data_IF_222264327025
#
_entry.id   IF_222264327025
#
_cell.length_a   1.000
_cell.length_b   1.000
_cell.length_c   1.000
_cell.angle_alpha   90.00
_cell.angle_beta   90.00
_cell.angle_gamma   90.00
#
_symmetry.space_group_name_H-M   'P 1'
#
loop_
_entity.id
_entity.type
_entity.pdbx_description
1 polymer ?
#
# COMPACT_ATOMS: atom_id res chain seq x y z
N UNK A 1 -9.56 71.32 -76.28
CA UNK A 1 -9.54 70.39 -77.14
C UNK A 1 -8.56 69.61 -77.07
N UNK A 2 -8.70 68.07 -76.45
CA UNK A 2 -10.04 67.76 -75.98
C UNK A 2 -9.38 66.25 -75.35
N UNK A 3 -10.61 65.62 -74.32
CA UNK A 3 -10.77 64.25 -74.34
C UNK A 3 -9.78 62.91 -74.35
N UNK A 4 -9.05 62.59 -73.69
CA UNK A 4 -9.48 60.96 -73.08
C UNK A 4 -9.97 59.87 -73.97
N UNK A 5 -9.21 58.51 -74.18
CA UNK A 5 -9.86 57.75 -73.01
C UNK A 5 -8.88 56.51 -73.00
N UNK A 6 -9.19 55.74 -71.93
CA UNK A 6 -9.06 54.50 -71.54
C UNK A 6 -7.55 53.63 -72.28
N UNK A 7 -7.11 53.39 -71.20
CA UNK A 7 -6.28 51.95 -71.10
C UNK A 7 -6.53 51.49 -70.02
N UNK A 8 -7.25 50.20 -70.07
CA UNK A 8 -7.29 49.04 -68.97
C UNK A 8 -6.28 48.67 -69.03
N UNK A 9 -5.82 48.81 -67.11
CA UNK A 9 -4.77 47.88 -66.66
C UNK A 9 -5.62 47.03 -65.85
N UNK A 10 -5.36 45.45 -66.21
CA UNK A 10 -5.25 44.37 -65.63
C UNK A 10 -5.05 44.28 -64.69
N UNK A 11 -5.20 44.43 -63.42
CA UNK A 11 -4.92 44.21 -62.30
C UNK A 11 -4.86 42.25 -61.96
N UNK A 12 -3.60 41.81 -61.51
CA UNK A 12 -4.03 39.82 -61.24
C UNK A 12 -5.05 39.77 -60.10
N UNK A 13 -5.69 38.78 -59.88
CA UNK A 13 -6.30 38.59 -58.83
C UNK A 13 -5.69 38.30 -57.56
N UNK A 14 -6.02 39.33 -56.62
CA UNK A 14 -6.10 39.13 -55.32
C UNK A 14 -6.73 37.90 -54.83
N UNK A 15 -6.74 36.70 -54.75
CA UNK A 15 -7.40 35.72 -54.53
C UNK A 15 -6.81 34.50 -54.72
N UNK A 16 -5.90 33.89 -53.46
CA UNK A 16 -5.50 32.49 -53.81
C UNK A 16 -4.61 32.81 -51.68
N UNK A 17 -4.39 33.46 -51.58
CA UNK A 17 -4.06 34.14 -50.01
C UNK A 17 -5.04 33.31 -48.71
N UNK A 18 -6.04 33.76 -48.61
CA UNK A 18 -6.85 33.77 -47.63
C UNK A 18 -7.39 32.26 -47.30
N UNK A 19 -7.40 31.42 -48.49
CA UNK A 19 -7.67 29.90 -47.66
C UNK A 19 -6.30 29.07 -47.46
N UNK A 20 -5.16 29.61 -47.62
CA UNK A 20 -3.86 28.66 -47.55
C UNK A 20 -3.93 28.87 -46.05
N UNK A 21 -3.90 29.98 -45.73
CA UNK A 21 -3.57 30.45 -44.12
C UNK A 21 -4.75 29.89 -43.11
N UNK A 22 -5.85 30.36 -43.34
CA UNK A 22 -7.20 29.44 -42.84
C UNK A 22 -7.03 28.09 -42.67
N UNK A 23 -6.91 26.84 -43.99
CA UNK A 23 -6.76 25.50 -43.92
C UNK A 23 -4.93 25.00 -43.02
N UNK A 24 -4.10 25.92 -43.48
CA UNK A 24 -2.76 25.86 -42.27
C UNK A 24 -3.22 25.76 -40.93
N UNK A 25 -3.63 26.70 -40.68
CA UNK A 25 -3.78 27.27 -39.07
C UNK A 25 -5.15 26.35 -38.02
N UNK A 26 -6.04 26.08 -39.19
CA UNK A 26 -7.08 24.77 -38.59
C UNK A 26 -6.34 23.34 -39.19
N UNK A 27 -5.29 23.19 -39.43
CA UNK A 27 -4.48 21.50 -39.92
C UNK A 27 -3.84 21.74 -38.76
N UNK A 28 -2.81 23.20 -38.42
CA UNK A 28 -1.87 22.73 -37.20
C UNK A 28 -2.44 23.06 -35.93
N UNK A 29 -3.57 23.46 -35.20
CA UNK A 29 -4.76 23.41 -34.48
C UNK A 29 -5.07 22.02 -33.56
N UNK A 30 -5.32 21.12 -34.93
CA UNK A 30 -5.88 20.00 -34.59
C UNK A 30 -4.81 19.05 -34.55
N UNK A 31 -3.95 19.15 -35.62
CA UNK A 31 -2.66 18.16 -35.07
C UNK A 31 -2.03 18.29 -33.76
N UNK A 32 -1.83 19.81 -33.17
CA UNK A 32 -1.22 19.93 -31.43
C UNK A 32 -1.88 19.65 -30.74
N UNK A 33 -4.00 20.10 -30.98
CA UNK A 33 -4.58 19.28 -29.80
C UNK A 33 -4.41 17.82 -29.75
N UNK A 34 -4.26 16.99 -30.75
CA UNK A 34 -4.39 15.49 -30.81
C UNK A 34 -2.73 15.00 -30.28
N UNK A 35 -1.84 16.10 -30.62
CA UNK A 35 -0.61 15.41 -30.11
C UNK A 35 -0.67 15.98 -28.19
N UNK A 36 -1.41 17.20 -27.90
CA UNK A 36 -1.88 17.11 -26.33
C UNK A 36 -2.87 16.78 -25.17
N UNK A 37 -3.63 15.91 -26.61
CA UNK A 37 -4.65 15.12 -26.39
C UNK A 37 -3.76 12.96 -25.75
N UNK A 38 -2.87 13.39 -27.19
CA UNK A 38 -1.94 12.02 -26.55
C UNK A 38 -0.83 12.07 -25.98
N UNK A 39 -0.58 13.17 -25.08
CA UNK A 39 0.48 13.42 -24.25
C UNK A 39 -0.49 13.59 -22.99
N UNK A 40 -1.62 13.96 -22.63
CA UNK A 40 -2.55 14.04 -21.57
C UNK A 40 -2.88 12.39 -21.14
N UNK A 41 -3.14 11.62 -22.12
CA UNK A 41 -3.55 10.13 -22.24
C UNK A 41 -1.89 9.26 -21.34
N UNK A 42 -1.13 9.22 -22.25
CA UNK A 42 0.22 8.85 -22.04
C UNK A 42 0.76 9.19 -20.58
N UNK A 43 0.04 10.35 -20.04
CA UNK A 43 1.31 11.05 -18.98
C UNK A 43 0.34 10.94 -17.69
N UNK A 44 -0.80 10.96 -17.74
CA UNK A 44 -2.01 10.94 -17.46
C UNK A 44 -2.40 9.17 -16.58
N UNK A 45 -1.88 8.28 -17.45
CA UNK A 45 -2.45 7.04 -17.43
C UNK A 45 -3.83 6.81 -16.92
N UNK A 46 -4.46 5.91 -15.98
CA UNK A 46 -5.35 5.53 -15.53
C UNK A 46 -5.42 6.37 -14.28
N UNK A 47 -5.30 6.69 -14.13
CA UNK A 47 -5.10 7.59 -12.36
C UNK A 47 -5.43 9.11 -12.68
N UNK A 48 -7.01 9.38 -12.43
CA UNK A 48 -7.78 10.94 -12.66
C UNK A 48 -7.03 12.02 -11.81
N UNK A 49 -6.52 11.67 -10.93
CA UNK A 49 -5.45 12.46 -9.99
C UNK A 49 -4.77 13.26 -10.38
N UNK A 50 -4.00 12.75 -11.71
CA UNK A 50 -2.66 13.42 -12.31
C UNK A 50 -3.04 14.74 -13.28
N UNK A 51 -4.13 14.84 -13.67
CA UNK A 51 -4.42 15.47 -14.56
C UNK A 51 -4.79 16.82 -13.80
N UNK A 52 -4.82 16.95 -12.31
CA UNK A 52 -3.95 18.07 -11.46
C UNK A 52 -2.61 18.90 -12.03
N UNK A 53 -2.00 18.33 -12.55
CA UNK A 53 -0.90 18.70 -12.74
C UNK A 53 -0.46 19.68 -13.73
N UNK A 54 0.00 20.92 -13.78
CA UNK A 54 0.20 22.54 -14.33
C UNK A 54 0.30 21.91 -15.84
N UNK A 55 1.23 20.90 -16.22
CA UNK A 55 1.35 20.16 -17.81
C UNK A 55 0.04 19.56 -18.19
N UNK A 56 -0.34 19.05 -17.46
CA UNK A 56 -1.35 17.85 -17.68
C UNK A 56 -2.59 19.24 -18.08
N UNK A 57 -2.73 20.39 -16.93
CA UNK A 57 -3.87 21.14 -17.11
C UNK A 57 -3.63 21.53 -18.86
N UNK A 58 -2.57 21.87 -18.96
CA UNK A 58 -2.52 22.93 -20.11
C UNK A 58 -2.54 22.12 -20.91
N UNK A 59 -1.99 21.21 -21.31
CA UNK A 59 -2.31 19.87 -22.45
C UNK A 59 -3.76 19.60 -22.60
N UNK A 60 -4.79 19.12 -21.68
CA UNK A 60 -6.18 19.40 -21.59
C UNK A 60 -6.71 20.58 -21.76
N UNK A 61 -6.53 21.97 -21.79
CA UNK A 61 -6.94 22.82 -22.24
C UNK A 61 -6.26 23.36 -23.62
N UNK A 62 -5.19 22.71 -24.33
CA UNK A 62 -4.62 23.13 -25.30
C UNK A 62 -5.73 21.97 -26.22
N UNK A 63 -5.89 20.74 -25.62
CA UNK A 63 -6.60 19.54 -26.09
C UNK A 63 -7.94 20.29 -26.23
N UNK A 64 -8.75 20.61 -25.14
CA UNK A 64 -9.99 21.28 -25.01
C UNK A 64 -10.63 21.86 -26.43
N UNK A 65 -9.67 23.67 -26.42
CA UNK A 65 -9.37 24.54 -27.43
C UNK A 65 -9.52 23.56 -28.35
N UNK A 66 -8.71 23.08 -28.85
CA UNK A 66 -8.35 22.43 -30.37
C UNK A 66 -9.03 21.62 -30.85
N UNK A 67 -9.94 20.50 -30.23
CA UNK A 67 -10.64 19.91 -29.83
C UNK A 67 -12.38 20.03 -29.94
N UNK A 68 -12.37 21.47 -29.17
CA UNK A 68 -13.47 22.04 -28.98
C UNK A 68 -14.04 22.73 -30.49
N UNK A 69 -13.42 22.80 -31.00
CA UNK A 69 -13.66 23.68 -32.33
C UNK A 69 -14.57 23.03 -33.10
N UNK A 70 -13.46 21.73 -33.61
CA UNK A 70 -14.82 20.65 -34.40
C UNK A 70 -15.75 19.91 -33.47
N UNK A 71 -16.04 19.97 -32.41
CA UNK A 71 -17.20 19.96 -31.55
C UNK A 71 -17.99 21.36 -31.45
N UNK A 72 -17.80 22.27 -31.60
CA UNK A 72 -18.86 23.19 -31.73
C UNK A 72 -19.18 23.23 -33.81
N UNK A 73 -18.53 22.87 -34.53
CA UNK A 73 -18.69 23.13 -35.85
C UNK A 73 -19.36 21.65 -35.76
N UNK A 74 -18.97 20.63 -35.03
CA UNK A 74 -19.89 19.32 -35.31
C UNK A 74 -21.47 19.52 -34.33
N UNK A 75 -21.48 20.31 -33.37
CA UNK A 75 -22.88 20.63 -32.66
C UNK A 75 -23.48 21.48 -33.67
N UNK A 76 -23.39 22.30 -34.36
CA UNK A 76 -23.37 23.52 -35.56
C UNK A 76 -24.31 22.92 -36.94
N UNK A 77 -23.37 21.66 -37.10
CA UNK A 77 -23.76 21.13 -38.29
C UNK A 77 -25.11 19.40 -37.78
N UNK A 78 -24.85 19.01 -36.98
CA UNK A 78 -25.64 18.68 -35.78
C UNK A 78 -26.78 19.32 -35.51
N UNK A 79 -27.30 20.45 -35.51
CA UNK A 79 -27.97 20.89 -34.99
C UNK A 79 -28.54 21.63 -37.09
N UNK A 80 -28.08 21.48 -38.11
CA UNK A 80 -28.53 21.77 -39.49
C UNK A 80 -29.03 20.39 -39.36
N UNK A 81 -28.08 19.33 -39.25
CA UNK A 81 -28.42 17.80 -39.93
C UNK A 81 -30.28 17.42 -38.81
N UNK A 82 -30.42 17.98 -37.38
CA UNK A 82 -31.51 17.58 -36.78
C UNK A 82 -32.59 18.18 -37.18
N UNK A 83 -32.47 19.68 -37.73
CA UNK A 83 -33.51 20.65 -38.56
C UNK A 83 -33.98 19.80 -39.98
N UNK A 84 -33.01 19.07 -40.53
CA UNK A 84 -33.86 18.11 -41.86
C UNK A 84 -33.76 16.57 -41.85
N UNK A 85 -33.41 15.82 -40.36
CA UNK A 85 -33.82 14.81 -40.06
C UNK A 85 -35.04 14.84 -39.58
N UNK A 86 -35.49 15.83 -38.90
CA UNK A 86 -37.46 16.21 -38.48
C UNK A 86 -38.10 16.19 -39.27
N UNK A 87 -37.70 15.72 -40.65
CA UNK A 87 -38.56 16.18 -41.73
C UNK A 87 -38.55 15.18 -42.27
N UNK A 88 -38.25 13.88 -42.64
CA UNK A 88 -38.71 12.48 -42.54
C UNK A 88 -38.64 11.08 -41.51
N UNK A 89 -38.98 10.25 -41.93
CA UNK A 89 -39.38 8.91 -40.94
C UNK A 89 -38.30 8.62 -40.40
N UNK A 90 -37.54 8.16 -41.51
CA UNK A 90 -35.94 7.86 -41.45
C UNK A 90 -34.85 8.55 -40.44
N UNK A 91 -34.91 9.80 -40.56
CA UNK A 91 -34.15 10.68 -39.59
C UNK A 91 -34.51 10.70 -38.42
N UNK A 92 -36.22 10.70 -37.96
CA UNK A 92 -36.86 10.47 -36.59
C UNK A 92 -36.54 9.29 -36.21
N UNK A 93 -36.16 8.14 -36.79
CA UNK A 93 -36.00 6.75 -36.65
C UNK A 93 -34.07 6.88 -35.87
N UNK A 94 -33.10 7.77 -36.89
CA UNK A 94 -32.00 7.80 -36.66
C UNK A 94 -31.10 8.47 -35.79
N UNK A 95 -32.23 9.73 -35.19
CA UNK A 95 -32.02 10.53 -34.13
C UNK A 95 -32.71 9.77 -32.86
N UNK A 96 -33.55 8.62 -32.81
CA UNK A 96 -34.17 8.11 -31.55
C UNK A 96 -32.78 7.22 -30.70
N UNK A 97 -32.51 6.14 -32.05
CA UNK A 97 -31.42 5.56 -32.19
C UNK A 97 -30.16 5.86 -31.54
N UNK A 98 -29.78 7.39 -31.76
CA UNK A 98 -28.43 8.33 -31.63
C UNK A 98 -28.94 8.43 -29.86
N UNK A 99 -29.85 8.65 -29.66
CA UNK A 99 -30.61 9.26 -28.70
C UNK A 99 -30.31 7.98 -27.27
N UNK A 100 -30.51 6.83 -27.88
CA UNK A 100 -30.66 6.07 -27.17
C UNK A 100 -29.22 5.81 -26.51
N UNK A 101 -28.47 5.15 -27.84
CA UNK A 101 -26.84 4.84 -27.63
C UNK A 101 -26.03 5.84 -26.54
N UNK A 102 -26.46 7.37 -27.18
CA UNK A 102 -25.63 8.01 -26.05
C UNK A 102 -26.40 8.27 -24.84
N UNK A 103 -28.19 7.53 -24.43
CA UNK A 103 -28.53 7.33 -23.11
C UNK A 103 -27.72 5.87 -22.53
N UNK A 104 -27.68 5.42 -23.03
CA UNK A 104 -27.12 3.70 -22.59
C UNK A 104 -25.59 3.99 -22.45
N UNK A 105 -24.54 5.05 -23.07
CA UNK A 105 -23.19 5.15 -22.72
C UNK A 105 -23.46 5.86 -21.63
N UNK A 106 -24.30 7.21 -21.33
CA UNK A 106 -24.22 7.67 -20.11
C UNK A 106 -24.55 7.25 -18.74
N UNK A 107 -25.55 6.38 -19.18
CA UNK A 107 -26.01 5.62 -18.09
C UNK A 107 -25.18 4.66 -17.75
N UNK A 108 -24.33 3.68 -18.33
CA UNK A 108 -23.10 3.11 -18.26
C UNK A 108 -21.99 3.92 -17.77
N UNK A 109 -21.50 5.06 -18.17
CA UNK A 109 -20.33 5.88 -17.55
C UNK A 109 -21.29 6.79 -15.60
N UNK A 110 -22.27 6.32 -15.91
CA UNK A 110 -22.72 7.20 -14.63
C UNK A 110 -22.85 6.34 -13.23
N UNK A 111 -23.41 4.33 -13.98
CA UNK A 111 -23.54 3.04 -13.09
C UNK A 111 -21.95 2.84 -12.93
N UNK A 112 -21.11 3.04 -13.58
CA UNK A 112 -19.24 2.51 -13.13
C UNK A 112 -18.23 3.81 -12.38
N UNK A 113 -19.16 4.98 -12.51
CA UNK A 113 -18.77 6.40 -11.66
C UNK A 113 -19.33 6.11 -10.24
N UNK A 114 -20.87 5.49 -10.29
CA UNK A 114 -21.36 5.44 -8.89
C UNK A 114 -20.70 3.63 -8.53
N UNK A 115 -20.73 2.95 -9.03
CA UNK A 115 -20.08 1.53 -8.52
C UNK A 115 -18.89 1.54 -7.90
N UNK A 116 -17.94 3.05 -8.32
CA UNK A 116 -16.59 3.43 -8.04
C UNK A 116 -17.15 4.70 -6.70
N UNK A 117 -18.19 5.28 -5.69
CA UNK A 117 -18.55 5.71 -5.05
C UNK A 117 -18.24 4.31 -3.87
N UNK A 118 -16.98 4.75 -3.06
CA UNK A 118 -17.05 3.98 -2.16
C UNK A 118 -18.29 4.14 -0.95
N UNK A 119 -18.67 3.20 -0.33
CA UNK A 119 -20.20 2.94 0.28
C UNK A 119 -19.69 3.82 1.49
N UNK A 120 -20.86 5.16 1.73
CA UNK A 120 -20.56 6.43 2.86
C UNK A 120 -19.78 5.40 4.36
N UNK A 121 -18.73 6.11 4.30
CA UNK A 121 -17.98 5.42 5.53
C UNK A 121 -18.99 5.01 6.33
N UNK A 122 -18.82 3.77 6.81
CA UNK A 122 -19.69 2.84 8.08
C UNK A 122 -19.29 3.57 9.38
N UNK A 123 -20.36 4.47 9.47
CA UNK A 123 -20.20 5.13 10.82
C UNK A 123 -19.85 4.44 12.15
N UNK A 124 -18.72 4.02 12.01
CA UNK A 124 -18.53 3.62 13.47
C UNK A 124 -18.47 4.67 13.76
N UNK A 125 -19.20 4.66 14.98
CA UNK A 125 -19.37 5.63 16.44
C UNK A 125 -17.92 5.57 17.17
N UNK A 126 -16.59 6.02 16.90
CA UNK A 126 -16.07 5.87 17.01
C UNK A 126 -16.11 6.33 19.25
N UNK A 127 -15.36 5.60 19.81
CA UNK A 127 -15.78 5.76 21.01
C UNK A 127 -15.46 6.87 21.48
N UNK A 128 -16.09 8.16 21.41
CA UNK A 128 -16.00 9.42 22.22
C UNK A 128 -14.95 9.39 23.21
N UNK A 129 -13.93 9.92 22.75
CA UNK A 129 -12.23 10.02 23.38
C UNK A 129 -11.01 9.38 23.52
N UNK A 130 -11.72 8.25 22.31
CA UNK A 130 -10.39 7.52 21.70
C UNK A 130 -9.47 8.19 21.27
N UNK A 131 -8.08 7.95 22.03
CA UNK A 131 -6.62 8.61 21.48
C UNK A 131 -5.47 6.84 21.62
N UNK A 132 -5.35 6.57 20.29
CA UNK A 132 -4.08 5.99 20.00
C UNK A 132 -2.90 6.85 20.64
N UNK A 133 -2.31 5.60 21.39
CA UNK A 133 -0.86 6.20 21.75
C UNK A 133 0.19 5.14 21.18
N UNK A 134 1.16 6.24 21.06
CA UNK A 134 2.71 6.21 20.19
C UNK A 134 3.36 6.22 21.05
N UNK A 135 4.56 5.15 21.51
CA UNK A 135 5.53 5.33 21.91
C UNK A 135 6.73 5.58 21.21
N UNK A 136 7.72 5.94 21.60
CA UNK A 136 8.94 6.33 20.48
C UNK A 136 10.09 6.57 21.56
N UNK A 137 11.09 6.14 20.88
CA UNK A 137 12.52 5.82 21.20
C UNK A 137 13.18 6.94 20.16
N UNK A 138 14.09 7.34 20.46
CA UNK A 138 15.61 8.04 19.53
C UNK A 138 16.51 8.16 20.21
N UNK A 139 17.46 8.37 19.32
CA UNK A 139 18.97 7.58 19.66
C UNK A 139 19.57 6.22 19.80
N UNK A 140 18.21 5.62 19.38
CA UNK A 140 19.00 4.21 19.80
C UNK A 140 20.82 4.11 19.41
N UNK A 141 21.50 2.97 20.03
CA UNK A 141 22.77 2.83 19.76
C UNK A 141 23.00 2.06 18.75
N UNK A 142 24.05 2.39 17.70
CA UNK A 142 24.08 1.19 16.16
C UNK A 142 23.99 0.16 16.53
N UNK A 143 25.28 -0.62 17.35
CA UNK A 143 25.73 -2.05 17.66
C UNK A 143 24.69 -2.36 19.04
N UNK A 144 24.10 -3.35 18.77
CA UNK A 144 23.51 -4.39 19.21
C UNK A 144 24.03 -5.25 20.35
N UNK A 145 24.10 -5.47 21.53
CA UNK A 145 24.62 -5.58 22.74
C UNK A 145 24.31 -7.02 23.06
N UNK A 146 25.23 -8.27 22.00
CA UNK A 146 25.07 -9.82 22.21
C UNK A 146 23.65 -9.59 21.50
N UNK A 147 23.10 -10.58 21.83
CA UNK A 147 21.55 -10.72 21.29
C UNK A 147 20.82 -9.49 21.88
N UNK A 148 20.83 -8.55 22.66
CA UNK A 148 20.05 -7.54 23.15
C UNK A 148 19.93 -6.41 21.60
N UNK A 149 19.20 -5.29 21.89
CA UNK A 149 19.02 -4.40 21.05
C UNK A 149 18.49 -3.07 21.72
N UNK A 150 19.40 -2.51 22.31
CA UNK A 150 18.95 -1.36 23.07
C UNK A 150 17.66 -0.47 22.99
N UNK A 151 17.39 -0.49 22.01
CA UNK A 151 16.24 0.24 21.70
C UNK A 151 15.15 -0.41 22.13
N UNK A 152 15.05 -1.77 22.00
CA UNK A 152 14.29 -2.53 22.32
C UNK A 152 14.41 -2.23 24.09
N UNK A 153 14.85 -2.71 24.83
CA UNK A 153 15.28 -3.00 26.52
C UNK A 153 14.88 -1.10 26.73
N UNK A 154 15.24 0.09 25.77
CA UNK A 154 14.70 1.63 26.11
C UNK A 154 13.15 1.63 26.11
N UNK A 155 12.32 1.00 25.50
CA UNK A 155 11.11 1.04 24.70
C UNK A 155 10.37 0.33 25.04
N UNK A 156 10.43 -0.91 25.93
CA UNK A 156 9.74 -1.70 26.99
C UNK A 156 9.30 -1.25 28.22
N UNK A 157 10.04 -0.68 28.70
CA UNK A 157 9.90 0.33 30.24
C UNK A 157 8.85 1.60 29.63
N UNK A 158 9.69 1.98 28.75
CA UNK A 158 8.84 3.71 28.56
C UNK A 158 7.13 3.15 28.23
N UNK A 159 7.18 2.05 27.34
CA UNK A 159 5.75 1.56 27.13
C UNK A 159 4.99 1.10 28.25
N UNK A 160 5.72 0.64 29.29
CA UNK A 160 4.85 0.16 30.86
C UNK A 160 4.91 1.49 31.35
N UNK A 161 5.97 1.88 31.76
CA UNK A 161 5.94 3.22 32.72
C UNK A 161 4.15 4.41 32.31
N UNK A 162 4.18 3.69 30.57
CA UNK A 162 2.96 4.91 30.29
C UNK A 162 1.24 3.70 29.85
N UNK A 163 1.53 2.28 30.63
CA UNK A 163 0.54 1.80 30.96
C UNK A 163 0.55 0.62 30.02
N UNK A 164 1.33 0.46 29.31
CA UNK A 164 1.02 -0.64 27.83
C UNK A 164 2.53 -1.58 28.29
N UNK A 165 1.47 -2.75 29.20
CA UNK A 165 2.75 -3.27 29.27
C UNK A 165 2.84 -4.72 28.31
N UNK A 166 4.28 -5.21 28.38
CA UNK A 166 5.17 -6.15 27.12
C UNK A 166 4.49 -7.59 27.44
N UNK A 167 5.39 -7.75 28.57
CA UNK A 167 4.87 -9.06 29.30
C UNK A 167 3.03 -9.18 30.02
N UNK A 168 2.50 -10.29 29.76
CA UNK A 168 1.30 -10.57 30.80
C UNK A 168 1.65 -11.76 31.39
N UNK A 169 1.07 -10.83 32.75
CA UNK A 169 2.21 -11.77 34.12
C UNK A 169 1.52 -11.52 35.50
N UNK A 170 0.97 -12.60 36.15
CA UNK A 170 0.03 -12.22 36.98
C UNK A 170 1.24 -11.39 38.18
N UNK A 171 2.97 -11.19 38.00
CA UNK A 171 3.60 -10.22 38.89
C UNK A 171 3.64 -9.28 38.25
N UNK A 172 2.75 -8.00 38.69
CA UNK A 172 3.16 -6.57 38.35
C UNK A 172 4.63 -6.26 38.26
N UNK A 173 4.82 -6.07 37.39
CA UNK A 173 6.61 -4.57 37.07
C UNK A 173 6.22 -3.70 36.37
N UNK A 174 7.40 -3.01 35.88
CA UNK A 174 7.56 -1.95 35.10
C UNK A 174 6.82 -2.35 33.74
N UNK A 175 7.12 -3.86 33.37
CA UNK A 175 7.08 -3.88 31.98
C UNK A 175 6.23 -5.33 31.99
N UNK A 176 5.74 -5.60 33.06
CA UNK A 176 4.73 -7.09 33.55
C UNK A 176 3.43 -6.80 34.32
N UNK A 177 2.76 -7.42 34.02
CA UNK A 177 1.34 -7.40 34.11
C UNK A 177 -0.07 -8.39 33.44
N UNK A 178 -1.38 -8.19 34.64
CA UNK A 178 -2.55 -9.48 34.23
C UNK A 178 -2.49 -8.80 32.25
N UNK A 179 -2.59 -7.76 32.65
CA UNK A 179 -2.80 -6.80 30.80
C UNK A 179 -1.94 -6.96 29.80
N UNK A 180 -1.19 -7.86 30.33
CA UNK A 180 0.48 -7.52 29.04
C UNK A 180 0.11 -7.69 27.94
N UNK A 181 0.96 -8.01 26.68
CA UNK A 181 1.08 -8.15 25.78
C UNK A 181 1.33 -9.70 25.78
N UNK A 182 2.32 -10.28 25.85
CA UNK A 182 2.60 -12.01 25.16
C UNK A 182 2.86 -12.28 27.02
N UNK A 183 2.06 -13.48 26.71
CA UNK A 183 2.39 -14.67 27.84
C UNK A 183 3.22 -15.82 27.83
N UNK A 184 3.50 -16.28 28.47
CA UNK A 184 4.89 -17.47 29.10
C UNK A 184 4.59 -18.29 27.80
N UNK A 185 4.11 -18.68 27.38
CA UNK A 185 3.04 -19.79 26.52
C UNK A 185 2.25 -19.44 25.37
N UNK A 186 2.42 -18.09 24.88
CA UNK A 186 1.75 -17.66 23.69
C UNK A 186 2.95 -18.64 22.15
N UNK A 187 2.35 -18.53 21.57
CA UNK A 187 2.70 -18.63 20.00
C UNK A 187 3.31 -16.94 19.28
N UNK A 188 3.85 -16.23 19.55
CA UNK A 188 4.04 -14.96 19.07
C UNK A 188 4.67 -15.15 17.76
N UNK A 189 3.63 -14.71 16.80
CA UNK A 189 3.81 -14.63 15.17
C UNK A 189 4.68 -13.29 15.12
N UNK A 190 6.27 -13.13 14.99
CA UNK A 190 6.96 -11.74 14.21
C UNK A 190 6.75 -11.77 13.26
N UNK A 191 5.80 -10.77 12.03
CA UNK A 191 5.43 -10.74 10.98
C UNK A 191 6.33 -9.66 10.73
N UNK A 192 7.45 -9.98 10.13
CA UNK A 192 8.78 -8.40 9.54
C UNK A 192 8.14 -8.54 8.43
N UNK A 193 9.03 -7.35 7.78
CA UNK A 193 9.04 -6.66 6.70
C UNK A 193 10.19 -7.53 5.58
N UNK A 194 10.57 -8.03 4.64
CA UNK A 194 11.20 -8.87 4.11
C UNK A 194 11.45 -9.34 2.41
N UNK A 195 10.43 -8.62 1.68
CA UNK A 195 10.54 -8.56 0.24
C UNK A 195 12.10 -8.14 -0.04
N UNK A 196 12.43 -6.66 0.43
CA UNK A 196 13.75 -6.22 -0.17
C UNK A 196 15.02 -6.83 0.64
N UNK A 197 16.36 -6.59 0.07
CA UNK A 197 17.35 -6.62 0.62
C UNK A 197 17.38 -5.72 1.28
N UNK A 198 19.20 -5.52 2.03
CA UNK A 198 19.67 -4.38 2.15
C UNK A 198 18.58 -3.43 3.31
N UNK A 199 18.71 -2.15 3.89
CA UNK A 199 17.87 -1.36 4.74
C UNK A 199 16.77 -1.35 4.11
N UNK A 200 16.14 -2.44 2.64
CA UNK A 200 14.57 -2.30 2.12
C UNK A 200 13.74 -3.65 3.54
N UNK A 201 14.53 -4.07 4.37
CA UNK A 201 14.01 -5.27 4.92
C UNK A 201 13.59 -4.94 6.45
N UNK A 202 13.66 -5.74 7.38
CA UNK A 202 13.05 -5.20 8.53
C UNK A 202 14.70 -5.38 9.64
N UNK A 203 14.94 -4.17 10.49
CA UNK A 203 16.68 -4.98 11.00
C UNK A 203 16.33 -5.98 11.54
N UNK A 204 17.69 -6.60 11.35
CA UNK A 204 17.61 -8.02 12.39
C UNK A 204 18.12 -7.80 13.64
N UNK A 205 19.25 -6.88 13.86
CA UNK A 205 19.48 -6.89 15.12
C UNK A 205 18.65 -6.28 15.95
N UNK A 206 17.24 -5.48 15.23
CA UNK A 206 15.83 -5.44 16.15
C UNK A 206 14.94 -6.95 16.21
N UNK A 207 15.24 -7.45 15.09
CA UNK A 207 14.81 -9.09 14.94
C UNK A 207 15.51 -9.44 16.48
N UNK A 208 16.21 -9.73 16.44
CA UNK A 208 17.34 -10.37 17.60
C UNK A 208 17.04 -9.62 18.91
N UNK A 209 17.30 -8.41 19.14
CA UNK A 209 16.49 -8.08 20.26
C UNK A 209 15.10 -8.36 20.79
N UNK A 210 14.12 -8.15 19.84
CA UNK A 210 12.50 -8.87 20.07
C UNK A 210 12.38 -10.31 20.48
N UNK A 211 12.89 -11.05 19.69
CA UNK A 211 13.09 -12.29 20.01
C UNK A 211 13.42 -12.74 21.21
N UNK A 212 14.61 -12.08 21.66
CA UNK A 212 15.60 -12.06 23.08
C UNK A 212 14.47 -11.50 24.12
N UNK A 213 14.11 -10.19 23.84
CA UNK A 213 13.32 -9.85 24.54
C UNK A 213 11.50 -11.23 25.00
N UNK A 214 11.81 -11.53 23.99
CA UNK A 214 10.07 -12.46 24.09
C UNK A 214 10.83 -14.03 25.12
N UNK A 215 12.12 -14.11 25.06
CA UNK A 215 12.35 -15.82 25.25
C UNK A 215 13.02 -15.03 26.81
N UNK A 216 12.94 -14.48 26.91
CA UNK A 216 13.55 -13.61 28.68
C UNK A 216 12.41 -13.36 29.08
N UNK A 217 10.61 -13.90 28.77
CA UNK A 217 9.44 -13.53 29.25
C UNK A 217 10.15 -14.10 31.03
N UNK A 218 10.04 -13.28 32.35
CA UNK A 218 9.88 -13.21 33.55
C UNK A 218 9.48 -14.35 34.25
N UNK A 219 7.90 -14.90 33.31
CA UNK A 219 7.53 -16.00 34.00
C UNK A 219 7.97 -17.37 33.50
N UNK A 220 9.18 -16.91 32.62
CA UNK A 220 9.67 -18.18 31.54
C UNK A 220 9.29 -18.49 30.58
N UNK A 221 9.80 -18.07 29.37
CA UNK A 221 9.03 -18.66 28.31
C UNK A 221 8.73 -20.15 27.69
N UNK A 222 8.13 -20.62 27.66
CA UNK A 222 7.39 -21.60 26.81
C UNK A 222 6.77 -22.43 25.83
N UNK A 223 6.62 -20.47 25.11
CA UNK A 223 5.61 -20.81 23.51
C UNK A 223 6.64 -21.26 22.88
N UNK A 224 6.45 -20.21 21.83
CA UNK A 224 6.90 -20.64 20.81
C UNK A 224 6.96 -18.93 19.82
N UNK A 225 8.13 -18.23 19.15
CA UNK A 225 8.43 -17.43 18.40
C UNK A 225 8.46 -17.98 16.75
N UNK A 226 7.60 -17.17 15.99
CA UNK A 226 7.58 -17.59 14.56
C UNK A 226 7.70 -16.71 13.99
N UNK A 227 9.12 -16.67 12.99
CA UNK A 227 9.56 -15.48 12.30
C UNK A 227 9.01 -15.78 10.72
N UNK A 228 7.73 -14.54 10.61
CA UNK A 228 7.10 -15.03 8.91
C UNK A 228 6.58 -13.67 8.27
N UNK A 229 7.18 -13.84 6.84
CA UNK A 229 6.83 -12.96 5.84
C UNK A 229 6.06 -14.03 4.60
N UNK A 230 5.32 -13.07 3.88
CA UNK A 230 5.23 -13.33 2.14
C UNK A 230 6.42 -12.61 1.21
N UNK A 231 7.57 -12.96 0.91
CA UNK A 231 8.76 -11.96 0.14
C UNK A 231 8.08 -11.95 -1.13
N UNK A 232 6.60 -12.56 -1.89
CA UNK A 232 6.18 -11.83 -2.50
C UNK A 232 7.00 -12.61 -4.08
N UNK A 233 7.10 -12.21 -4.88
CA UNK A 233 8.41 -12.50 -6.38
C UNK A 233 9.77 -12.12 -6.34
N UNK A 234 9.92 -12.16 -5.04
CA UNK A 234 11.85 -11.56 -4.57
C UNK A 234 12.10 -12.92 -3.17
N UNK A 235 11.87 -13.79 -3.04
CA UNK A 235 11.31 -15.21 -2.33
C UNK A 235 12.93 -15.31 -1.97
N UNK A 236 13.38 -15.78 -0.84
CA UNK A 236 14.81 -16.36 -0.62
C UNK A 236 14.34 -17.51 0.09
N UNK A 237 15.37 -18.71 -0.20
CA UNK A 237 15.00 -19.77 0.93
C UNK A 237 15.44 -19.25 2.34
N UNK A 238 14.32 -19.48 3.23
CA UNK A 238 14.54 -19.33 4.57
C UNK A 238 14.77 -17.80 4.83
N UNK A 239 14.52 -16.91 3.97
CA UNK A 239 14.74 -15.71 4.26
C UNK A 239 16.35 -15.55 4.60
N UNK A 240 17.42 -16.16 3.91
CA UNK A 240 18.82 -16.19 3.97
C UNK A 240 19.15 -15.91 2.86
N UNK A 241 19.39 -14.29 3.09
CA UNK A 241 20.13 -13.04 2.11
C UNK A 241 21.78 -12.87 2.44
N UNK A 242 22.75 -12.84 1.82
CA UNK A 242 24.10 -12.19 1.95
C UNK A 242 24.09 -10.83 2.76
N UNK A 243 22.96 -9.75 2.65
CA UNK A 243 22.71 -8.64 2.30
C UNK A 243 21.58 -8.11 2.80
N UNK A 244 21.54 -7.70 4.24
CA UNK A 244 20.59 -7.37 5.47
C UNK A 244 20.20 -6.41 5.73
N UNK A 245 19.36 -5.63 6.82
CA UNK A 245 19.07 -4.08 7.23
C UNK A 245 19.86 -4.64 9.04
N UNK A 246 21.09 -4.64 9.14
CA UNK A 246 22.12 -5.28 10.15
C UNK A 246 23.49 -4.09 10.50
N UNK A 247 23.82 -4.27 11.41
CA UNK A 247 25.19 -3.35 11.35
C UNK A 247 26.00 -4.62 10.91
N UNK A 248 26.02 -5.64 11.14
CA UNK A 248 26.35 -6.82 10.65
C UNK A 248 25.67 -7.38 9.06
N UNK A 249 26.01 -6.30 8.04
CA UNK A 249 24.70 -6.82 6.69
C UNK A 249 24.96 -8.14 6.60
N UNK A 250 25.42 -9.38 6.88
CA UNK A 250 25.46 -10.56 6.51
C UNK A 250 24.24 -11.28 7.55
N UNK A 251 23.90 -10.87 8.49
CA UNK A 251 22.86 -11.06 9.66
C UNK A 251 21.41 -11.03 8.93
N UNK A 252 21.07 -12.46 8.37
CA UNK A 252 20.01 -12.79 8.10
C UNK A 252 18.70 -12.78 9.40
N UNK A 253 17.39 -13.09 8.74
CA UNK A 253 16.30 -13.42 9.78
C UNK A 253 16.59 -15.12 9.86
N UNK A 254 16.61 -15.90 9.46
CA UNK A 254 17.64 -17.10 9.19
C UNK A 254 18.74 -17.06 10.27
N UNK A 255 19.75 -16.57 10.29
CA UNK A 255 20.94 -16.58 10.77
C UNK A 255 20.12 -16.09 12.68
N UNK A 256 19.53 -15.17 12.23
CA UNK A 256 18.63 -14.90 14.09
C UNK A 256 17.94 -16.12 15.00
N UNK A 257 16.99 -16.96 13.89
CA UNK A 257 16.22 -18.14 14.16
C UNK A 257 17.17 -19.08 15.02
N UNK A 258 18.33 -19.32 13.69
CA UNK A 258 19.19 -20.13 13.84
C UNK A 258 19.84 -20.07 15.15
N UNK A 259 20.57 -18.75 15.40
CA UNK A 259 21.05 -18.59 16.79
C UNK A 259 20.05 -19.06 17.89
N UNK A 260 19.05 -18.27 18.04
CA UNK A 260 17.87 -19.00 19.45
C UNK A 260 17.89 -20.27 19.59
N UNK A 261 17.60 -21.03 18.11
CA UNK A 261 17.77 -22.46 17.81
C UNK A 261 18.60 -22.66 19.00
N UNK A 262 20.54 -22.73 18.39
CA UNK A 262 21.16 -23.17 19.13
C UNK A 262 21.34 -22.97 21.16
N UNK A 263 20.37 -21.64 21.18
CA UNK A 263 20.85 -21.30 22.70
C UNK A 263 19.69 -22.24 23.12
N UNK A 264 18.69 -23.17 22.69
CA UNK A 264 17.47 -23.54 22.91
C UNK A 264 16.23 -23.19 22.82
N UNK A 265 16.15 -22.13 22.50
CA UNK A 265 14.83 -21.50 22.63
C UNK A 265 13.93 -21.93 21.27
N UNK A 266 12.73 -21.84 21.29
CA UNK A 266 11.89 -22.09 20.92
C UNK A 266 11.48 -21.13 19.57
N UNK A 267 12.10 -21.37 18.74
CA UNK A 267 12.14 -20.08 18.00
C UNK A 267 12.30 -20.82 16.66
N UNK A 268 11.02 -20.11 15.47
CA UNK A 268 11.12 -21.26 14.02
C UNK A 268 11.26 -19.65 13.24
N UNK A 269 10.92 -19.97 11.99
CA UNK A 269 10.47 -19.16 10.79
C UNK A 269 9.83 -19.70 10.23
N UNK A 270 8.91 -19.63 9.17
CA UNK A 270 7.42 -20.06 7.96
C UNK A 270 7.77 -18.81 7.21
N UNK A 271 8.20 -19.30 6.03
CA UNK A 271 8.44 -18.60 4.69
C UNK A 271 6.57 -18.58 3.80
N UNK A 272 6.24 -18.13 4.36
CA UNK A 272 4.55 -17.89 3.27
C UNK A 272 4.74 -17.61 2.04
N UNK A 273 5.77 -17.49 1.17
CA UNK A 273 5.81 -17.29 0.15
C UNK A 273 6.27 -18.62 -0.28
N UNK A 274 6.38 -19.22 -0.04
CA UNK A 274 6.12 -21.06 -0.21
C UNK A 274 4.75 -21.28 -0.37
N UNK A 275 3.80 -21.08 0.41
CA UNK A 275 2.49 -21.35 0.80
C UNK A 275 1.63 -20.97 -0.17
N UNK A 276 1.96 -19.22 -0.60
CA UNK A 276 1.19 -18.40 -1.19
C UNK A 276 0.22 -19.20 -2.47
N UNK A 277 0.52 -19.73 -3.11
CA UNK A 277 0.14 -20.62 -4.08
C UNK A 277 -0.63 -21.89 -3.78
N UNK A 278 -1.41 -22.13 -3.17
CA UNK A 278 -1.40 -23.17 -2.07
C UNK A 278 -3.05 -23.11 -1.87
N UNK A 279 -4.58 -23.23 -1.82
CA UNK A 279 -5.79 -22.79 -1.50
C UNK A 279 -5.93 -23.94 -0.66
N UNK A 280 -6.34 -23.66 0.64
CA UNK A 280 -6.38 -24.69 1.54
C UNK A 280 -7.49 -24.53 2.23
N UNK A 281 -8.40 -25.28 3.10
CA UNK A 281 -9.70 -25.01 4.13
C UNK A 281 -8.81 -25.17 5.19
N UNK A 282 -9.70 -24.72 6.14
CA UNK A 282 -9.08 -24.68 7.69
C UNK A 282 -8.89 -25.84 8.43
N UNK A 283 -7.78 -26.15 9.56
CA UNK A 283 -7.75 -27.39 10.33
C UNK A 283 -9.25 -27.86 11.10
N UNK A 284 -10.01 -26.93 11.09
CA UNK A 284 -10.97 -27.31 11.47
C UNK A 284 -12.23 -28.63 10.51
N UNK A 285 -12.10 -27.85 9.22
CA UNK A 285 -12.45 -28.70 8.28
C UNK A 285 -11.94 -29.93 7.78
N UNK A 286 -11.06 -30.28 8.40
CA UNK A 286 -10.28 -31.62 7.86
C UNK A 286 -9.02 -31.12 6.92
N UNK A 287 -8.66 -29.94 6.68
CA UNK A 287 -7.72 -29.73 6.24
C UNK A 287 -6.18 -29.61 6.67
N UNK A 288 -5.19 -30.32 6.84
CA UNK A 288 -3.81 -30.67 7.46
C UNK A 288 -2.74 -29.97 6.35
N UNK A 289 -3.27 -29.19 5.28
CA UNK A 289 -2.23 -29.09 4.28
C UNK A 289 -1.87 -27.46 5.03
N UNK A 290 -0.52 -26.50 4.54
CA UNK A 290 -0.19 -25.61 4.70
C UNK A 290 -0.51 -24.82 3.46
N UNK A 291 -1.54 -23.56 3.60
CA UNK A 291 -1.58 -22.72 2.55
C UNK A 291 -2.32 -21.30 2.81
N UNK A 292 -3.17 -20.91 1.87
CA UNK A 292 -3.97 -19.83 2.21
C UNK A 292 -5.36 -20.00 2.30
N UNK A 293 -5.88 -19.67 3.64
CA UNK A 293 -7.76 -20.14 3.10
C UNK A 293 -7.86 -18.72 2.18
N UNK A 294 -9.03 -18.50 1.83
CA UNK A 294 -9.61 -17.79 0.96
C UNK A 294 -10.97 -17.63 0.62
N UNK A 295 -11.23 -16.67 1.03
CA UNK A 295 -12.53 -16.31 0.83
C UNK A 295 -13.60 -15.97 -0.75
N UNK A 296 -14.62 -16.34 -0.95
CA UNK A 296 -15.33 -15.83 -2.59
C UNK A 296 -14.92 -13.91 -2.51
N UNK A 297 -14.77 -14.12 -3.75
CA UNK A 297 -14.57 -12.73 -4.33
C UNK A 297 -15.69 -11.61 -4.03
N UNK A 298 -14.67 -10.81 -2.75
CA UNK A 298 -16.20 -10.06 -2.73
C UNK A 298 -16.28 -8.47 -3.78
N UNK A 299 -16.96 -8.49 -4.78
CA UNK A 299 -16.94 -6.93 -5.61
C UNK A 299 -17.19 -5.67 -4.79
N UNK A 300 -17.51 -5.42 -3.66
CA UNK A 300 -17.77 -4.43 -2.76
C UNK A 300 -16.19 -3.72 -2.42
N UNK A 301 -15.38 -4.62 -2.12
CA UNK A 301 -13.61 -4.25 -2.02
C UNK A 301 -13.18 -4.59 -2.83
N UNK A 302 -12.95 -5.42 -3.85
CA UNK A 302 -12.71 -5.75 -5.06
C UNK A 302 -11.78 -7.10 -5.70
N UNK A 303 -12.14 -7.74 -4.52
CA UNK A 303 -11.18 -8.46 -4.48
C UNK A 303 -11.47 -9.48 -3.26
N UNK A 304 -10.42 -10.72 -2.55
CA UNK A 304 -11.50 -11.82 -2.14
C UNK A 304 -9.95 -11.76 -0.43
N UNK A 305 -10.66 -11.87 0.52
CA UNK A 305 -9.71 -11.62 1.78
C UNK A 305 -9.02 -13.29 1.30
N UNK A 306 -7.65 -13.25 2.05
CA UNK A 306 -6.90 -14.40 2.03
C UNK A 306 -5.85 -14.52 3.48
N UNK A 307 -5.72 -15.40 4.13
CA UNK A 307 -4.52 -15.09 5.38
C UNK A 307 -4.14 -16.71 4.97
N UNK A 308 -2.85 -16.99 5.82
CA UNK A 308 -2.05 -18.08 5.75
C UNK A 308 -2.45 -19.01 7.44
N UNK A 309 -2.58 -20.44 6.74
CA UNK A 309 -3.21 -21.82 8.10
C UNK A 309 -1.44 -22.02 7.15
N UNK A 310 -0.85 -22.35 8.53
CA UNK A 310 0.25 -23.18 8.69
C UNK A 310 0.92 -24.40 9.63
N UNK A 311 1.77 -25.11 9.61
CA UNK A 311 2.57 -25.85 10.57
C UNK A 311 3.55 -25.21 10.90
N UNK A 312 4.32 -24.92 12.31
CA UNK A 312 5.32 -24.62 12.21
C UNK A 312 6.57 -26.07 12.42
N UNK A 313 7.85 -25.57 12.27
CA UNK A 313 8.71 -26.59 12.92
C UNK A 313 9.02 -27.36 13.64
N UNK A 314 8.35 -26.73 14.68
CA UNK A 314 7.81 -26.99 16.35
C UNK A 314 6.73 -27.95 16.12
N UNK A 315 5.79 -27.95 15.37
CA UNK A 315 4.67 -28.62 14.89
C UNK A 315 3.35 -28.05 15.39
N UNK A 316 3.41 -26.80 15.72
CA UNK A 316 2.64 -25.44 16.21
C UNK A 316 2.01 -25.48 15.09
N UNK A 317 0.45 -25.78 14.68
CA UNK A 317 -0.59 -25.61 13.83
C UNK A 317 -1.63 -24.01 13.82
N UNK A 318 -1.23 -23.38 13.37
CA UNK A 318 -1.21 -21.89 13.38
C UNK A 318 -2.67 -21.38 11.89
N UNK A 319 -3.47 -20.49 12.34
CA UNK A 319 -4.27 -20.16 11.70
C UNK A 319 -3.88 -18.42 11.78
N UNK A 320 -3.71 -17.82 11.30
CA UNK A 320 -4.23 -16.08 11.82
C UNK A 320 -5.37 -16.14 11.82
N UNK A 321 -6.59 -16.24 11.49
CA UNK A 321 -8.04 -16.07 11.87
C UNK A 321 -8.10 -16.60 13.05
N UNK A 322 -8.06 -18.17 13.42
CA UNK A 322 -8.73 -19.03 14.32
C UNK A 322 -7.58 -18.97 15.66
N UNK A 323 -6.43 -19.06 15.10
CA UNK A 323 -5.46 -18.96 16.67
C UNK A 323 -4.68 -20.20 16.47
N UNK A 324 -4.19 -21.48 17.37
CA UNK A 324 -3.53 -22.52 17.61
C UNK A 324 -4.83 -23.87 17.67
N UNK A 325 -4.04 -24.18 16.71
CA UNK A 325 -5.30 -25.68 16.72
C UNK A 325 -4.98 -26.65 17.26
N UNK A 326 -5.52 -27.45 18.20
CA UNK A 326 -5.53 -28.57 19.31
C UNK A 326 -6.03 -30.03 18.18
N UNK A 327 -5.24 -30.73 17.69
CA UNK A 327 -5.99 -31.67 17.05
C UNK A 327 -6.71 -32.95 18.26
N UNK A 328 -6.36 -32.95 19.04
CA UNK A 328 -7.04 -33.54 20.20
C UNK A 328 -8.19 -33.40 20.31
N UNK A 329 -8.18 -32.11 20.95
CA UNK A 329 -9.46 -31.41 21.33
C UNK A 329 -10.47 -31.13 19.79
N UNK A 330 -10.30 -30.85 18.94
CA UNK A 330 -10.54 -30.38 17.57
C UNK A 330 -11.39 -28.78 18.27
N UNK A 331 -10.27 -28.17 18.73
CA UNK A 331 -10.41 -26.84 18.91
C UNK A 331 -9.21 -25.95 18.81
N UNK A 332 -9.63 -24.37 18.36
CA UNK A 332 -8.45 -23.49 18.46
C UNK A 332 -8.61 -22.49 19.48
N UNK A 333 -7.43 -22.60 20.08
CA UNK A 333 -6.98 -21.08 21.08
C UNK A 333 -6.58 -20.13 20.45
N UNK A 334 -7.45 -19.01 20.33
CA UNK A 334 -7.44 -18.28 19.89
C UNK A 334 -6.41 -17.17 20.44
N UNK A 335 -6.34 -17.12 21.82
CA UNK A 335 -6.02 -15.99 22.90
C UNK A 335 -4.08 -16.38 22.98
N UNK A 336 -4.05 -17.65 22.76
CA UNK A 336 -2.23 -18.29 22.21
C UNK A 336 -1.52 -17.73 21.51
N UNK A 337 -2.60 -17.41 20.29
CA UNK A 337 -1.83 -16.72 19.07
C UNK A 337 -1.49 -15.37 19.54
N UNK A 338 -0.42 -14.69 19.18
CA UNK A 338 -0.14 -13.62 19.39
C UNK A 338 0.20 -12.95 17.98
N UNK A 339 0.36 -11.53 17.57
CA UNK A 339 1.02 -10.94 16.00
C UNK A 339 1.16 -9.78 16.73
N UNK A 340 2.83 -9.46 16.08
CA UNK A 340 3.83 -8.56 16.08
C UNK A 340 3.97 -8.39 15.09
N UNK A 341 3.31 -7.36 14.52
CA UNK A 341 4.17 -6.58 13.08
C UNK A 341 5.15 -5.81 13.04
N UNK A 342 5.91 -6.19 12.57
CA UNK A 342 7.67 -5.22 12.86
C UNK A 342 7.90 -5.11 11.36
N UNK A 343 7.05 -3.88 10.81
CA UNK A 343 7.80 -3.21 9.55
C UNK A 343 8.84 -1.78 9.40
N UNK A 344 9.41 -2.06 7.97
CA UNK A 344 10.65 -0.79 7.91
C UNK A 344 10.07 0.44 7.60
N UNK A 345 10.39 1.44 7.94
CA UNK A 345 9.62 2.32 7.46
C UNK A 345 10.31 3.37 6.22
N UNK A 346 9.37 3.34 4.92
CA UNK A 346 10.67 3.65 3.77
C UNK A 346 8.86 4.56 3.04
N UNK A 347 9.32 5.60 2.32
CA UNK A 347 9.03 5.87 1.11
C UNK A 347 8.84 4.66 0.25
N UNK A 348 7.60 4.68 -0.23
CA UNK A 348 7.01 3.78 -2.03
C UNK A 348 6.56 4.46 -2.82
N UNK A 349 7.27 5.41 -3.45
CA UNK A 349 7.30 6.21 -4.19
C UNK A 349 6.34 6.88 -4.37
N UNK A 350 5.49 7.81 -5.04
CA UNK A 350 3.93 8.58 -5.15
C UNK A 350 3.20 7.56 -5.35
N UNK A 351 3.41 6.15 -5.95
CA UNK A 351 2.52 5.11 -5.55
C UNK A 351 1.33 5.09 -4.85
N UNK A 352 2.51 4.28 -3.43
CA UNK A 352 1.95 3.99 -1.93
C UNK A 352 2.07 4.65 -0.97
N UNK A 353 3.39 5.78 -1.37
CA UNK A 353 3.58 6.83 -0.25
C UNK A 353 3.79 6.01 0.53
N UNK A 354 3.99 5.31 1.36
CA UNK A 354 4.88 5.06 2.59
C UNK A 354 4.57 3.00 2.98
N UNK A 355 6.00 2.95 2.92
CA UNK A 355 5.27 1.57 4.03
C UNK A 355 5.68 1.48 5.24
N UNK A 356 4.92 0.76 5.94
CA UNK A 356 5.40 0.97 7.53
C UNK A 356 3.89 -0.05 8.25
N UNK A 357 3.06 0.09 9.02
CA UNK A 357 2.25 -0.91 10.19
C UNK A 357 1.36 -1.57 8.68
N UNK A 358 0.53 -1.14 8.65
CA UNK A 358 -0.67 -0.72 7.58
C UNK A 358 -0.27 -1.54 6.41
N UNK A 359 0.83 -1.00 5.55
CA UNK A 359 1.26 -1.76 4.63
C UNK A 359 1.66 -3.11 4.17
N UNK A 360 2.09 -3.43 6.07
CA UNK A 360 3.19 -4.93 6.07
C UNK A 360 1.51 -6.13 6.15
N UNK A 361 1.22 -5.47 6.19
CA UNK A 361 -0.18 -6.85 6.20
C UNK A 361 -0.42 -6.95 4.55
N UNK A 362 0.11 -6.56 3.12
CA UNK A 362 0.37 -6.63 2.38
C UNK A 362 1.30 -8.21 2.15
N UNK A 363 2.14 -8.13 3.47
CA UNK A 363 3.05 -9.36 3.34
C UNK A 363 2.08 -10.80 3.63
N UNK A 364 0.98 -11.02 4.59
CA UNK A 364 -0.14 -11.37 4.80
C UNK A 364 -1.21 -11.93 3.71
N UNK A 365 -1.70 -11.42 2.88
CA UNK A 365 -2.11 -11.97 1.86
C UNK A 365 -1.62 -12.92 0.59
N UNK A 366 -2.21 -13.39 -0.02
CA UNK A 366 -1.58 -14.09 -1.41
C UNK A 366 -1.86 -13.39 -2.64
N UNK A 367 -1.26 -13.40 -3.47
CA UNK A 367 -1.86 -12.80 -5.20
C UNK A 367 -2.27 -13.93 -5.88
N UNK A 368 -1.81 -14.89 -5.82
CA UNK A 368 -1.48 -16.49 -6.97
C UNK A 368 -2.49 -16.93 -7.27
N UNK A 369 -3.72 -16.49 -6.13
CA UNK A 369 -4.83 -17.72 -6.15
C UNK A 369 -5.80 -17.04 -6.72
N UNK A 370 -5.83 -15.74 -7.09
CA UNK A 370 -6.78 -14.77 -8.19
C UNK A 370 -7.54 -13.62 -7.36
N UNK A 371 -7.19 -13.52 -5.82
CA UNK A 371 -7.53 -12.52 -5.16
C UNK A 371 -7.68 -10.95 -5.14
N UNK A 372 -7.07 -10.63 -6.23
CA UNK A 372 -6.77 -9.27 -6.56
C UNK A 372 -6.63 -8.21 -5.97
N UNK A 373 -5.72 -8.94 -4.44
CA UNK A 373 -5.36 -8.11 -2.89
C UNK A 373 -4.63 -6.88 -3.08
N UNK A 374 -3.48 -7.32 -4.02
CA UNK A 374 -2.51 -5.86 -4.29
C UNK A 374 -3.32 -4.54 -5.47
N UNK A 375 -4.63 -4.73 -5.99
CA UNK A 375 -4.95 -3.92 -6.84
C UNK A 375 -6.00 -3.19 -6.40
N UNK A 376 -6.87 -4.14 -5.02
CA UNK A 376 -8.47 -3.86 -4.18
C UNK A 376 -7.49 -2.86 -2.82
N UNK A 377 -6.43 -2.60 -2.62
CA UNK A 377 -6.24 -2.15 -1.35
C UNK A 377 -7.35 -0.55 -1.44
N UNK A 378 -6.93 0.39 -2.49
CA UNK A 378 -7.93 1.50 -2.25
C UNK A 378 -9.17 1.41 -2.15
N UNK A 379 -9.71 -0.06 -2.68
CA UNK A 379 -10.87 -0.20 -1.88
C UNK A 379 -11.33 -0.78 -0.79
N UNK A 380 -10.16 -1.21 0.15
CA UNK A 380 -10.72 -1.52 1.41
C UNK A 380 -10.11 -3.28 1.55
N UNK A 381 -10.06 -3.59 0.91
CA UNK A 381 -9.62 -5.68 1.17
C UNK A 381 -8.27 -5.84 2.34
N UNK A 382 -7.80 -4.38 2.27
CA UNK A 382 -6.49 -4.58 4.12
C UNK A 382 -7.09 -4.48 5.49
N UNK A 383 -8.46 -3.63 4.85
CA UNK A 383 -9.33 -3.24 6.30
C UNK A 383 -10.04 -4.56 6.07
N UNK A 384 -10.54 -5.20 5.48
CA UNK A 384 -11.19 -6.77 5.32
C UNK A 384 -10.60 -8.07 6.32
N UNK A 385 -9.24 -7.79 5.54
CA UNK A 385 -8.11 -8.81 6.07
C UNK A 385 -7.99 -8.46 7.19
N UNK A 386 -7.71 -7.27 8.11
CA UNK A 386 -7.77 -6.80 9.52
C UNK A 386 -8.66 -6.94 10.11
N UNK A 387 -9.88 -7.05 10.03
CA UNK A 387 -11.02 -7.47 10.46
C UNK A 387 -11.44 -8.80 10.65
N UNK A 388 -10.64 -9.80 10.18
CA UNK A 388 -10.99 -11.44 9.98
C UNK A 388 -9.90 -11.70 11.03
N UNK A 389 -8.49 -11.37 10.61
CA UNK A 389 -7.34 -12.48 11.24
C UNK A 389 -7.23 -11.46 12.40
N UNK A 390 -6.40 -12.69 13.78
CA UNK A 390 -6.04 -11.91 15.17
C UNK A 390 -5.18 -10.87 14.75
N UNK A 391 -5.61 -8.91 14.63
CA UNK A 391 -5.14 -7.79 14.95
C UNK A 391 -3.84 -7.67 15.93
N UNK A 392 -2.57 -7.51 14.65
CA UNK A 392 -1.45 -7.37 15.47
C UNK A 392 -1.45 -6.52 17.10
N UNK A 393 -1.07 -7.63 18.30
CA UNK A 393 -0.94 -7.04 19.42
C UNK A 393 0.18 -5.77 19.41
N UNK A 394 0.78 -5.63 18.78
CA UNK A 394 2.06 -4.27 18.53
C UNK A 394 2.33 -4.82 17.56
N UNK A 395 2.79 -3.02 16.92
CA UNK A 395 3.17 -2.78 15.52
C UNK A 395 4.52 -1.95 16.13
N UNK A 396 5.72 -2.02 16.02
CA UNK A 396 6.47 -1.89 16.40
C UNK A 396 7.67 -1.90 14.67
N UNK A 397 7.27 -0.38 14.43
CA UNK A 397 8.11 0.26 13.41
C UNK A 397 9.59 0.56 13.06
N UNK A 398 10.03 -0.24 12.40
CA UNK A 398 11.74 0.10 12.34
C UNK A 398 11.94 1.19 11.91
N UNK A 399 13.12 2.38 12.46
CA UNK A 399 12.79 3.49 11.42
C UNK A 399 14.71 3.11 12.00
N UNK A 400 15.39 2.42 12.22
CA UNK A 400 16.72 2.76 12.60
C UNK A 400 17.36 3.41 11.03
N UNK A 401 17.12 2.38 9.95
CA UNK A 401 17.36 2.97 8.75
C UNK A 401 16.36 3.22 7.83
N UNK A 402 16.29 4.73 7.24
CA UNK A 402 14.92 4.69 6.73
C UNK A 402 15.35 5.22 4.87
N UNK A 403 14.25 4.88 3.68
CA UNK A 403 14.16 5.28 2.61
C UNK A 403 13.73 7.17 3.05
N UNK A 404 14.28 7.92 3.03
CA UNK A 404 14.82 9.45 3.08
C UNK A 404 14.26 10.22 1.42
N UNK A 405 13.58 9.09 0.91
CA UNK A 405 13.52 9.90 -0.61
C UNK A 405 11.96 9.51 -1.23
N UNK A 406 10.89 10.49 -1.39
CA UNK A 406 10.07 10.28 -1.42
C UNK A 406 9.33 9.71 -3.14
N UNK A 407 10.53 10.13 -4.09
CA UNK A 407 10.61 9.35 -5.27
C UNK A 407 11.12 8.05 -5.38
N UNK A 408 11.46 7.22 -4.71
CA UNK A 408 11.59 6.03 -4.48
C UNK A 408 11.31 4.88 -3.39
N UNK A 409 12.06 4.28 -3.32
CA UNK A 409 11.18 2.67 -2.49
C UNK A 409 10.32 2.22 -3.37
N UNK A 410 9.99 1.11 -2.96
CA UNK A 410 10.11 0.32 -1.73
C UNK A 410 11.59 -0.56 -1.09
N UNK A 411 12.35 -0.53 -2.67
CA UNK A 411 14.20 -1.11 -2.08
C UNK A 411 14.57 0.30 -1.66
N UNK A 412 15.58 -0.12 -0.87
CA UNK A 412 16.30 0.63 -0.27
C UNK A 412 17.69 0.11 0.22
N UNK A 413 18.66 0.56 -0.89
CA UNK A 413 19.87 0.25 -0.74
C UNK A 413 20.51 1.04 0.09
N UNK A 414 22.00 0.63 0.52
CA UNK A 414 22.33 0.98 1.52
C UNK A 414 23.20 2.18 1.11
N UNK A 415 23.41 3.03 0.18
CA UNK A 415 23.71 3.75 -0.36
C UNK A 415 22.80 5.08 -0.47
N UNK A 416 21.25 4.79 -0.23
CA UNK A 416 19.86 5.31 -0.36
C UNK A 416 19.97 5.40 1.06
N UNK A 417 19.86 4.89 2.00
CA UNK A 417 19.26 4.95 3.55
C UNK A 417 20.01 5.45 4.07
N UNK A 418 18.77 6.55 4.72
CA UNK A 418 18.88 7.49 5.56
C UNK A 418 19.27 6.76 7.47
N UNK A 419 20.37 6.84 8.11
CA UNK A 419 19.92 6.67 9.50
C UNK A 419 19.13 7.61 10.26
N UNK A 420 18.24 6.86 11.09
CA UNK A 420 17.63 7.74 11.90
C UNK A 420 17.90 7.29 13.58
N UNK A 421 18.10 6.14 13.73
CA UNK A 421 18.24 5.32 15.08
C UNK A 421 17.03 5.97 15.87
N UNK A 422 15.74 5.00 15.17
CA UNK A 422 14.35 5.34 15.94
C UNK A 422 13.30 4.23 15.79
N UNK A 423 12.76 3.98 16.95
CA UNK A 423 11.63 3.12 16.75
C UNK A 423 10.37 3.91 17.84
N UNK A 424 9.33 3.24 16.89
CA UNK A 424 7.98 3.52 17.36
C UNK A 424 7.04 2.86 17.34
N UNK A 425 6.41 2.44 18.53
CA UNK A 425 5.15 1.19 18.74
C UNK A 425 4.15 1.55 18.92
N UNK A 426 3.33 0.99 18.73
CA UNK A 426 1.64 1.41 19.25
C UNK A 426 0.94 -0.11 19.11
N UNK A 427 0.08 -0.52 19.56
CA UNK A 427 -1.58 -1.33 18.84
C UNK A 427 -2.39 -1.03 17.85
N UNK A 428 -2.28 0.77 17.73
CA UNK A 428 -2.64 1.03 16.42
C UNK A 428 -2.16 1.30 15.05
N UNK A 429 -2.24 0.49 14.01
CA UNK A 429 -1.31 0.34 13.11
C UNK A 429 -1.47 1.82 12.63
N UNK A 430 -2.88 2.04 12.12
CA UNK A 430 -3.05 3.61 11.10
C UNK A 430 -2.41 4.74 12.16
N UNK A 431 -2.28 4.79 13.72
CA UNK A 431 -2.12 5.97 14.14
C UNK A 431 -0.33 6.04 14.23
N UNK A 432 0.42 4.73 14.21
CA UNK A 432 1.85 4.74 14.09
C UNK A 432 2.66 4.97 13.00
N UNK A 433 1.67 4.89 11.93
CA UNK A 433 1.81 5.27 10.24
C UNK A 433 1.61 6.65 10.39
N UNK A 434 0.69 7.21 10.90
CA UNK A 434 0.67 8.90 10.76
C UNK A 434 1.60 9.66 11.18
N UNK A 435 1.75 8.23 12.63
CA UNK A 435 2.70 9.18 13.65
C UNK A 435 4.24 9.41 13.09
N UNK A 436 4.64 8.21 12.65
CA UNK A 436 6.40 7.62 11.91
C UNK A 436 6.18 8.83 10.42
N UNK A 437 5.31 8.61 9.69
CA UNK A 437 5.41 9.54 8.69
C UNK A 437 5.75 11.27 8.74
N UNK A 438 4.86 11.64 9.69
CA UNK A 438 4.98 13.00 10.18
C UNK A 438 6.31 13.50 10.83
N UNK A 439 6.62 12.13 11.90
CA UNK A 439 7.60 12.95 12.73
C UNK A 439 9.09 12.49 11.94
N UNK A 440 9.09 11.40 11.35
CA UNK A 440 10.35 10.42 10.97
C UNK A 440 10.37 10.84 9.37
N UNK A 441 9.45 10.21 9.05
CA UNK A 441 9.70 10.38 7.19
C UNK A 441 10.02 11.79 6.29
N UNK A 442 8.70 12.31 6.74
CA UNK A 442 8.68 13.32 6.24
C UNK A 442 9.90 14.55 6.27
N UNK A 443 9.92 14.60 7.86
CA UNK A 443 11.37 15.97 8.39
C UNK A 443 12.68 15.45 7.59
N UNK A 444 12.49 13.55 7.72
CA UNK A 444 13.88 13.04 6.71
C UNK A 444 13.73 13.52 5.26
N UNK A 445 13.20 13.77 4.65
CA UNK A 445 12.83 14.01 3.41
C UNK A 445 13.39 15.16 3.09
N UNK A 446 13.08 16.17 4.19
CA UNK A 446 13.79 17.78 4.13
C UNK A 446 14.87 17.82 3.89
N UNK A 447 15.43 16.68 5.17
CA UNK A 447 16.55 16.62 5.43
C UNK A 447 17.93 16.77 4.64
N UNK A 448 16.96 15.25 3.58
CA UNK A 448 18.06 14.40 2.89
C UNK A 448 17.47 15.96 1.20
N UNK A 449 16.93 17.05 1.72
CA UNK A 449 16.79 18.07 0.16
C UNK A 449 15.78 18.26 -0.72
N UNK A 450 14.98 17.29 -0.56
CA UNK A 450 13.29 17.04 -1.51
C UNK A 450 12.63 17.72 -0.66
N UNK A 451 11.51 18.59 -1.79
CA UNK A 451 10.15 18.73 -2.01
C UNK A 451 9.13 18.13 -1.08
N UNK A 452 8.44 17.82 -0.65
CA UNK A 452 7.05 16.80 -0.28
C UNK A 452 6.25 17.33 -1.51
N UNK A 453 6.10 16.33 -2.62
CA UNK A 453 5.32 16.11 -3.50
C UNK A 453 3.95 16.24 -2.95
N UNK A 454 3.65 16.56 -1.76
CA UNK A 454 2.00 17.31 -1.60
C UNK A 454 1.96 17.87 -0.87
N UNK A 455 0.70 18.65 -0.73
CA UNK A 455 0.76 19.91 -0.67
C UNK A 455 1.23 20.07 1.26
N UNK A 456 1.83 21.20 1.72
CA UNK A 456 1.89 21.29 3.23
C UNK A 456 0.86 20.68 3.98
N UNK A 457 1.04 19.22 5.06
CA UNK A 457 0.48 19.09 5.89
C UNK A 457 -0.35 20.27 6.74
N UNK A 458 -1.71 20.43 6.75
CA UNK A 458 -2.23 21.84 7.61
C UNK A 458 -2.44 21.07 8.71
#
# INVERSE_FOLDING_TARGET
MDAADRRHHHSPPVAARGGFLRRWFAGNALVSGLFALAWLLLRSGPRPSRLAYPCQQAALTTATLALGAPVVSALLALRAALVSGLRSPAGLLGLAAAGLAAGLGSWGYLETAEARRLPPPLAVETPAGYRAEVFHVAGCPADPQGDRFPCVDALLPWMGQHGLKFYRSPVVTEVSGPDGIVAADDVVVVKINYQWSERGGTNTDLLSGLVRAIVDHPDGFVGEVVVAENAQFAATENFDRPENNAQDISQSPHDVVVHFQELGAPVSHTDWTLLRGTEVDEYSEGDDDDGYVVYPFDPEVGGAVSYPKFQTAAGTRVSLRDGIWDPVGESYDRERLELVNVPVLKSHHAVYGVTAAVKNNMGVVTTLLGTNSHAAVADGILGELLAEIRPAALNLVDAIWVNGNPFSGPSTPYGVATRRDELVASVDPVAVDIWAVRNILVPTFLANGFEPPWPYPS
#
